data_IF_743216380707
#
_entry.id   IF_743216380707
#
_cell.length_a   1.000
_cell.length_b   1.000
_cell.length_c   1.000
_cell.angle_alpha   90.00
_cell.angle_beta   90.00
_cell.angle_gamma   90.00
#
_symmetry.space_group_name_H-M   'P 1'
#
loop_
_entity.id
_entity.type
_entity.pdbx_description
1 polymer ?
#
# COMPACT_ATOMS: atom_id res chain seq x y z
N UNK A 1 13.37 13.06 -13.41
CA UNK A 1 12.04 12.95 -12.13
C UNK A 1 11.95 11.52 -12.47
N UNK A 2 11.47 11.24 -11.45
CA UNK A 2 10.63 9.63 -11.54
C UNK A 2 9.43 10.55 -11.11
N UNK A 3 8.46 9.78 -11.97
CA UNK A 3 7.11 9.93 -11.86
C UNK A 3 6.98 9.07 -10.23
N UNK A 4 6.14 9.80 -9.97
CA UNK A 4 5.45 8.84 -8.27
C UNK A 4 4.74 7.72 -8.44
N UNK A 5 4.28 7.70 -9.89
CA UNK A 5 3.90 6.10 -10.23
C UNK A 5 4.80 5.11 -10.04
N UNK A 6 6.28 5.74 -10.79
CA UNK A 6 7.04 4.89 -11.17
C UNK A 6 8.01 4.63 -9.59
N UNK A 7 8.10 5.55 -8.77
CA UNK A 7 8.78 5.84 -7.37
C UNK A 7 7.61 3.97 -6.65
N UNK A 8 6.23 4.69 -6.75
CA UNK A 8 5.69 3.34 -5.90
C UNK A 8 5.93 2.26 -6.36
N UNK A 9 6.02 2.24 -7.65
CA UNK A 9 5.97 0.59 -8.44
C UNK A 9 7.44 -0.21 -7.76
N UNK A 10 8.47 0.96 -7.82
CA UNK A 10 9.74 0.05 -7.53
C UNK A 10 9.88 -0.53 -6.04
N UNK A 11 9.07 -0.17 -5.36
CA UNK A 11 9.01 -0.22 -3.82
C UNK A 11 7.93 -1.26 -3.57
N UNK A 12 6.68 -0.97 -4.29
CA UNK A 12 5.49 -2.38 -4.09
C UNK A 12 6.52 -3.66 -4.63
N UNK A 13 7.30 -3.60 -6.00
CA UNK A 13 7.87 -4.32 -6.58
C UNK A 13 9.39 -5.27 -5.31
N UNK A 14 9.80 -4.56 -4.66
CA UNK A 14 10.31 -4.45 -3.51
C UNK A 14 9.69 -5.30 -2.68
N UNK A 15 9.08 -4.51 -1.87
CA UNK A 15 7.96 -5.58 -0.69
C UNK A 15 7.32 -6.70 -1.14
N UNK A 16 6.74 -7.09 -2.34
CA UNK A 16 6.52 -8.20 -2.94
C UNK A 16 7.32 -9.34 -3.16
N UNK A 17 8.89 -9.08 -3.50
CA UNK A 17 10.19 -9.68 -3.27
C UNK A 17 10.14 -10.57 -1.64
N UNK A 18 9.61 -9.77 -1.28
CA UNK A 18 9.83 -9.85 0.40
C UNK A 18 8.69 -10.78 1.04
N UNK A 19 7.66 -10.60 0.85
CA UNK A 19 6.26 -11.44 0.73
C UNK A 19 6.38 -12.78 0.06
N UNK A 20 6.89 -12.69 -1.00
CA UNK A 20 7.22 -14.24 -1.77
C UNK A 20 8.24 -14.85 -1.21
N UNK A 21 9.06 -14.35 -0.34
CA UNK A 21 10.71 -15.06 0.11
C UNK A 21 10.04 -15.63 1.50
N UNK A 22 8.70 -15.56 2.18
CA UNK A 22 8.22 -15.60 3.35
C UNK A 22 7.85 -17.27 3.43
N UNK A 23 8.53 -18.07 3.72
CA UNK A 23 7.62 -19.80 4.22
C UNK A 23 6.74 -19.44 4.94
N UNK A 24 5.19 -19.88 4.43
CA UNK A 24 4.08 -20.66 4.57
C UNK A 24 4.18 -20.40 6.47
N UNK A 25 5.16 -21.25 7.06
CA UNK A 25 5.07 -21.31 8.83
C UNK A 25 5.87 -20.31 9.29
N UNK A 26 6.33 -19.40 9.06
CA UNK A 26 7.52 -18.13 8.95
C UNK A 26 6.30 -17.14 9.28
N UNK A 27 5.40 -17.18 8.82
CA UNK A 27 3.78 -15.92 9.08
C UNK A 27 3.80 -15.24 10.45
N UNK A 28 3.59 -16.11 11.22
CA UNK A 28 3.82 -16.01 13.08
C UNK A 28 5.34 -15.61 13.48
N UNK A 29 6.06 -15.83 12.49
CA UNK A 29 7.53 -14.82 13.08
C UNK A 29 7.50 -13.24 13.22
N UNK A 30 8.04 -12.77 14.19
CA UNK A 30 8.26 -11.53 14.85
C UNK A 30 8.81 -10.70 13.86
N UNK A 31 8.01 -9.62 13.98
CA UNK A 31 9.06 -8.88 12.68
C UNK A 31 9.66 -7.59 13.63
N UNK A 32 10.95 -6.69 12.45
CA UNK A 32 11.25 -5.78 13.19
C UNK A 32 10.98 -4.70 13.82
N UNK A 33 9.08 -4.75 13.64
CA UNK A 33 8.56 -3.69 14.37
C UNK A 33 8.36 -4.41 15.85
N UNK A 34 8.55 -3.99 16.79
CA UNK A 34 8.24 -4.63 18.10
C UNK A 34 6.39 -4.83 18.16
N UNK A 35 6.18 -6.23 18.61
CA UNK A 35 4.75 -6.43 18.86
C UNK A 35 4.20 -7.10 17.62
N UNK A 36 4.96 -6.95 16.66
CA UNK A 36 4.58 -7.19 14.82
C UNK A 36 5.01 -8.51 14.94
N UNK A 37 4.04 -9.43 14.08
CA UNK A 37 4.37 -10.49 13.46
C UNK A 37 4.46 -10.09 11.90
N UNK A 38 4.92 -11.09 11.17
CA UNK A 38 5.18 -10.84 9.63
C UNK A 38 4.02 -10.68 8.71
N UNK A 39 2.98 -11.53 9.42
CA UNK A 39 1.83 -11.39 8.81
C UNK A 39 1.29 -9.97 9.04
N UNK A 40 1.10 -9.40 10.61
CA UNK A 40 0.84 -8.19 10.91
C UNK A 40 1.33 -6.74 9.88
N UNK A 41 2.77 -7.29 9.43
CA UNK A 41 3.17 -6.18 8.65
C UNK A 41 2.40 -5.81 7.66
N UNK A 42 2.08 -6.90 6.84
CA UNK A 42 1.76 -6.91 5.33
C UNK A 42 0.01 -6.40 5.85
N UNK A 43 -0.82 -6.84 7.02
CA UNK A 43 -1.94 -6.58 7.21
C UNK A 43 -1.89 -4.71 7.53
N UNK A 44 -1.06 -4.50 8.14
CA UNK A 44 -0.58 -3.02 8.24
C UNK A 44 -0.34 -2.02 6.79
N UNK A 45 0.60 -2.84 5.62
CA UNK A 45 0.26 -2.47 4.77
C UNK A 45 -0.57 -2.11 3.78
N UNK A 46 -1.25 -3.32 3.86
CA UNK A 46 -2.66 -3.20 2.86
C UNK A 46 -3.87 -2.30 3.61
N UNK A 47 -3.78 -2.10 4.93
CA UNK A 47 -4.57 -1.39 5.53
C UNK A 47 -4.11 0.28 5.56
N UNK A 48 -2.81 0.38 5.47
CA UNK A 48 -2.48 2.09 4.89
C UNK A 48 -2.52 2.09 3.43
N UNK A 49 -2.79 1.53 2.73
CA UNK A 49 -3.30 1.67 1.07
C UNK A 49 -4.90 2.22 0.81
N UNK A 50 -5.44 1.76 1.88
CA UNK A 50 -7.16 1.38 2.13
C UNK A 50 -7.18 2.56 2.50
N UNK A 51 -6.15 3.32 3.79
CA UNK A 51 -6.55 4.53 4.51
C UNK A 51 -6.04 5.82 3.28
N UNK A 52 -5.27 5.72 2.48
CA UNK A 52 -4.92 6.60 1.31
C UNK A 52 -6.01 6.55 0.22
N UNK A 53 -6.40 5.41 0.10
CA UNK A 53 -7.49 5.42 -1.19
C UNK A 53 -8.86 5.84 -0.72
N UNK A 54 -9.11 6.04 0.88
CA UNK A 54 -10.42 6.42 1.45
C UNK A 54 -10.15 8.24 1.94
N UNK A 55 -9.05 8.81 1.17
CA UNK A 55 -9.08 10.39 1.49
C UNK A 55 -9.95 10.73 0.28
N UNK A 56 -9.92 9.55 -1.02
CA UNK A 56 -10.79 10.14 -2.22
C UNK A 56 -11.97 9.52 -2.07
N UNK A 57 -12.61 8.72 -1.02
CA UNK A 57 -13.61 8.36 -1.13
C UNK A 57 -13.77 6.87 -2.02
N UNK A 58 -12.65 5.76 -2.02
CA UNK A 58 -12.54 4.74 -2.46
C UNK A 58 -12.04 3.68 -1.23
N UNK A 59 -12.28 2.89 -2.15
CA UNK A 59 -11.65 1.34 -1.05
C UNK A 59 -10.70 0.81 -1.94
N UNK A 60 -10.40 -0.57 -0.79
CA UNK A 60 -9.52 -1.23 -1.70
C UNK A 60 -10.52 -2.71 -2.47
N UNK A 61 -10.20 -3.19 -3.03
CA UNK A 61 -10.46 -4.70 -3.65
C UNK A 61 -10.61 -5.52 -2.42
N UNK A 62 -11.51 -6.39 -2.46
CA UNK A 62 -11.44 -6.80 -0.46
C UNK A 62 -10.30 -8.25 -1.16
N UNK A 63 -9.78 -8.58 -0.21
CA UNK A 63 -8.66 -9.59 -0.46
C UNK A 63 -7.87 -10.04 1.12
N UNK A 64 -8.27 -11.34 1.68
CA UNK A 64 -8.25 -11.29 3.26
C UNK A 64 -6.72 -11.40 3.30
N UNK A 65 -5.95 -10.75 4.57
CA UNK A 65 -4.74 -11.35 4.21
C UNK A 65 -4.40 -11.98 5.37
N UNK A 66 -5.20 -12.83 5.95
CA UNK A 66 -5.19 -13.97 6.81
C UNK A 66 -5.36 -15.62 5.52
N UNK A 67 -5.59 -15.39 4.90
CA UNK A 67 -5.93 -16.55 3.67
C UNK A 67 -5.06 -16.67 2.85
N UNK A 68 -4.57 -15.26 2.39
CA UNK A 68 -3.20 -15.05 1.61
C UNK A 68 -2.43 -13.16 1.59
N UNK A 69 -1.27 -13.42 2.30
CA UNK A 69 -1.06 -12.51 2.06
C UNK A 69 -0.40 -11.49 1.20
N UNK A 70 -0.04 -12.35 0.12
CA UNK A 70 0.54 -12.48 -1.08
C UNK A 70 -0.76 -11.40 -2.34
N UNK A 71 -1.61 -12.46 -1.85
CA UNK A 71 -2.85 -11.91 -2.90
C UNK A 71 -3.51 -10.74 -2.18
N UNK A 72 -3.76 -10.30 -1.37
CA UNK A 72 -3.80 -9.08 -0.19
C UNK A 72 -2.88 -8.31 -0.41
N UNK A 73 -1.86 -8.38 -0.34
CA UNK A 73 -0.85 -7.08 -1.08
C UNK A 73 -0.49 -6.31 -2.29
N UNK A 74 -0.99 -7.76 -3.36
CA UNK A 74 -1.50 -7.30 -4.66
C UNK A 74 -2.64 -6.65 -5.36
N UNK A 75 -3.70 -7.24 -4.57
CA UNK A 75 -5.01 -6.65 -4.83
C UNK A 75 -5.02 -5.19 -4.67
N UNK A 76 -4.53 -4.81 -3.35
CA UNK A 76 -3.59 -3.48 -2.83
C UNK A 76 -3.53 -2.65 -3.93
N UNK A 77 -2.08 -3.28 -3.93
CA UNK A 77 -1.30 -2.67 -4.82
C UNK A 77 -1.78 -2.33 -6.34
N UNK A 78 -2.91 -3.02 -6.78
CA UNK A 78 -3.46 -2.65 -8.03
C UNK A 78 -4.26 -1.72 -7.85
N UNK A 79 -4.91 -1.68 -6.79
CA UNK A 79 -5.88 0.15 -6.50
C UNK A 79 -5.37 0.81 -6.84
N UNK A 80 -3.96 0.95 -5.79
CA UNK A 80 -3.04 2.47 -5.60
C UNK A 80 -2.49 2.65 -7.26
N UNK A 81 -1.93 1.55 -8.11
CA UNK A 81 -1.12 1.78 -9.67
C UNK A 81 -2.45 2.32 -10.21
N UNK A 82 -4.03 1.76 -10.14
CA UNK A 82 -5.04 2.27 -11.13
C UNK A 82 -5.05 3.95 -10.32
N UNK A 83 -4.99 3.87 -9.55
CA UNK A 83 -5.18 5.78 -8.90
C UNK A 83 -4.05 5.99 -9.35
N UNK A 84 -2.76 5.85 -9.37
CA UNK A 84 -1.78 6.87 -10.13
C UNK A 84 -1.52 7.07 -11.39
N UNK A 85 -2.07 5.40 -12.34
CA UNK A 85 -2.04 5.62 -13.74
C UNK A 85 -3.29 6.76 -14.47
N UNK A 86 -4.65 7.30 -13.49
CA UNK A 86 -5.33 7.84 -13.94
C UNK A 86 -5.32 9.52 -13.33
N UNK A 87 -4.61 10.32 -14.22
CA UNK A 87 -4.44 11.50 -14.09
C UNK A 87 -5.38 12.41 -13.45
N UNK A 88 -6.62 12.11 -13.53
CA UNK A 88 -7.90 12.89 -13.01
C UNK A 88 -7.83 12.09 -11.55
N UNK A 89 -7.60 11.04 -11.30
CA UNK A 89 -7.73 10.73 -9.95
C UNK A 89 -6.14 10.58 -9.19
N UNK A 90 -4.96 11.02 -9.69
CA UNK A 90 -3.89 11.49 -8.80
C UNK A 90 -3.80 12.44 -8.45
N UNK A 91 -4.61 13.37 -9.17
CA UNK A 91 -4.70 15.05 -9.06
C UNK A 91 -5.86 14.98 -8.10
N UNK A 92 -6.91 14.08 -7.76
CA UNK A 92 -7.37 14.87 -6.71
C UNK A 92 -7.13 15.05 -5.30
N UNK A 93 -7.44 16.36 -4.98
CA UNK A 93 -7.37 16.90 -3.74
C UNK A 93 -8.38 16.96 -3.05
N UNK A 94 -8.07 16.80 -1.87
CA UNK A 94 -8.45 16.81 -1.03
C UNK A 94 -7.97 17.40 0.23
N UNK A 95 -8.89 18.10 1.93
CA UNK A 95 -8.54 18.66 2.99
C UNK A 95 -7.64 17.66 3.65
N UNK A 96 -6.45 17.72 3.54
CA UNK A 96 -5.55 16.85 4.66
C UNK A 96 -5.07 17.08 6.16
N UNK A 97 -5.24 16.55 7.24
CA UNK A 97 -4.68 16.61 8.44
C UNK A 97 -3.38 18.19 8.26
N UNK A 98 -2.55 18.12 7.26
CA UNK A 98 -1.65 19.52 7.02
C UNK A 98 -1.91 19.83 6.35
N UNK A 99 -3.11 20.76 5.52
CA UNK A 99 -3.48 20.99 5.00
C UNK A 99 -3.72 20.25 3.62
N UNK A 100 -3.92 21.19 2.42
CA UNK A 100 -4.90 20.86 1.23
C UNK A 100 -3.79 20.38 0.12
N UNK A 101 -3.70 19.17 -0.07
CA UNK A 101 -3.25 18.26 -0.90
C UNK A 101 -3.63 17.75 -1.83
N UNK A 102 -3.04 16.71 -2.55
CA UNK A 102 -3.65 15.86 -3.64
C UNK A 102 -2.95 13.96 -2.91
N UNK A 103 -3.91 13.32 -3.67
CA UNK A 103 -3.61 12.18 -3.44
C UNK A 103 -2.39 11.31 -3.84
N UNK A 104 -1.51 11.75 -5.10
CA UNK A 104 -0.19 11.55 -5.87
C UNK A 104 0.83 11.88 -4.79
N UNK A 105 0.63 13.13 -4.05
CA UNK A 105 1.78 13.83 -2.98
C UNK A 105 1.21 13.00 -1.90
N UNK A 106 0.38 12.74 -1.42
CA UNK A 106 0.19 11.67 0.06
C UNK A 106 0.87 10.48 -0.12
N UNK A 107 0.46 9.75 -1.33
CA UNK A 107 1.32 8.75 -1.74
C UNK A 107 2.57 8.39 -1.52
N UNK A 108 3.17 9.54 -2.10
CA UNK A 108 4.98 9.78 -2.66
C UNK A 108 5.33 9.92 -0.78
N UNK A 109 4.79 10.81 0.35
CA UNK A 109 4.75 10.76 1.63
C UNK A 109 4.98 9.61 2.45
N UNK A 110 4.22 8.67 1.93
CA UNK A 110 3.90 7.10 2.38
C UNK A 110 5.29 6.52 1.95
N UNK A 111 5.72 6.49 0.72
CA UNK A 111 6.94 5.89 0.65
C UNK A 111 8.29 6.98 0.84
N UNK A 112 8.28 8.06 2.08
CA UNK A 112 9.40 8.40 2.54
C UNK A 112 10.59 9.16 1.79
#
# INVERSE_FOLDING_TARGET
MSDIADRYRTLADAFERKIAAVDSEQWSNQSPCEAWTARSVVDHVVDVHGMMLGQIDRGLSPAPVDDSPMAAFQSARADVETVLDDPALSHTEYDGAFGRTNIAATIDQFLG
#
